data_IF_484008730307
#
_entry.id   IF_484008730307
#
_cell.length_a   1.000
_cell.length_b   1.000
_cell.length_c   1.000
_cell.angle_alpha   90.00
_cell.angle_beta   90.00
_cell.angle_gamma   90.00
#
_symmetry.space_group_name_H-M   'P 1'
#
loop_
_entity.id
_entity.type
_entity.pdbx_description
1 polymer ?
#
# COMPACT_ATOMS: atom_id res chain seq x y z
N UNK A 1 -5.70 -10.54 -16.47
CA UNK A 1 -3.90 -10.63 -16.34
C UNK A 1 -4.05 -10.54 -14.96
N UNK A 2 -4.73 -10.32 -13.49
CA UNK A 2 -4.24 -10.64 -13.00
C UNK A 2 -3.91 -12.18 -12.34
N UNK A 3 -4.93 -12.48 -12.05
CA UNK A 3 -4.59 -14.30 -11.98
C UNK A 3 -3.25 -14.62 -13.23
N UNK A 4 -3.05 -14.51 -13.93
CA UNK A 4 -1.54 -15.21 -14.41
C UNK A 4 -0.46 -14.31 -13.57
N UNK A 5 -0.43 -12.87 -13.28
CA UNK A 5 0.72 -12.67 -12.74
C UNK A 5 0.45 -12.45 -11.55
N UNK A 6 -0.45 -13.20 -10.68
CA UNK A 6 -0.60 -13.56 -9.30
C UNK A 6 -1.07 -12.31 -8.45
N UNK A 7 -1.67 -11.51 -9.07
CA UNK A 7 -2.48 -10.25 -8.47
C UNK A 7 -4.01 -10.68 -8.49
N UNK A 8 -4.38 -10.22 -6.75
CA UNK A 8 -5.69 -10.15 -7.11
C UNK A 8 -6.25 -8.51 -6.33
N UNK A 9 -6.49 -7.80 -7.12
CA UNK A 9 -7.11 -6.19 -7.02
C UNK A 9 -8.00 -5.88 -7.09
N UNK A 10 -9.07 -5.44 -6.40
CA UNK A 10 -10.41 -5.35 -6.74
C UNK A 10 -10.42 -3.78 -7.76
N UNK A 11 -11.80 -4.11 -8.02
CA UNK A 11 -11.88 -2.96 -9.30
C UNK A 11 -12.04 -1.76 -8.80
N UNK A 12 -11.78 -0.79 -9.32
CA UNK A 12 -11.35 0.54 -8.93
C UNK A 12 -10.68 1.06 -7.47
N UNK A 13 -9.70 0.61 -7.16
CA UNK A 13 -9.18 0.68 -5.94
C UNK A 13 -7.75 1.84 -6.36
N UNK A 14 -7.37 2.10 -7.71
CA UNK A 14 -6.16 2.97 -7.69
C UNK A 14 -6.76 3.80 -8.89
N UNK A 15 -6.39 5.14 -8.22
CA UNK A 15 -5.94 6.37 -9.54
C UNK A 15 -4.89 5.82 -10.75
N UNK A 16 -4.79 6.47 -11.37
CA UNK A 16 -4.01 6.77 -12.26
C UNK A 16 -2.28 6.84 -12.11
N UNK A 17 -1.74 5.97 -12.92
CA UNK A 17 -0.22 5.72 -12.48
C UNK A 17 -0.04 4.89 -11.53
N UNK A 18 -0.20 3.63 -11.23
CA UNK A 18 -0.13 2.58 -11.06
C UNK A 18 1.10 2.05 -11.05
N UNK A 19 2.29 2.03 -10.76
CA UNK A 19 3.65 1.04 -11.06
C UNK A 19 3.72 0.20 -9.86
N UNK A 20 3.48 -1.33 -10.65
CA UNK A 20 4.24 -2.59 -10.09
C UNK A 20 5.08 -3.09 -10.55
N UNK A 21 6.38 -3.27 -9.52
CA UNK A 21 7.96 -2.99 -10.14
C UNK A 21 8.08 -4.58 -10.12
N UNK A 22 7.24 -6.10 -9.49
CA UNK A 22 7.14 -6.96 -9.55
C UNK A 22 6.23 -7.95 -9.82
N UNK A 23 6.82 -8.63 -10.90
CA UNK A 23 5.63 -9.96 -10.79
C UNK A 23 5.73 -11.27 -9.30
N UNK A 24 4.05 -10.98 -8.89
CA UNK A 24 3.85 -12.63 -8.14
C UNK A 24 2.63 -11.82 -7.13
N UNK A 25 2.75 -12.93 -5.68
CA UNK A 25 1.78 -12.19 -5.00
C UNK A 25 1.34 -10.48 -4.60
N UNK A 26 0.28 -10.04 -5.12
CA UNK A 26 -0.40 -9.00 -4.61
C UNK A 26 -1.91 -8.54 -4.34
N UNK A 27 -1.95 -8.48 -3.25
CA UNK A 27 -3.44 -8.70 -2.20
C UNK A 27 -4.17 -7.20 -2.15
N UNK A 28 -5.27 -6.93 -2.72
CA UNK A 28 -5.93 -5.49 -2.78
C UNK A 28 -6.85 -5.57 -2.69
N UNK A 29 -7.74 -5.45 -1.20
CA UNK A 29 -9.23 -5.23 -1.27
C UNK A 29 -9.49 -4.08 -1.70
N UNK A 30 -11.06 -4.69 -2.49
CA UNK A 30 -11.79 -3.79 -3.40
C UNK A 30 -12.19 -2.46 -2.46
N UNK A 31 -12.22 -2.63 -1.07
CA UNK A 31 -12.84 -1.33 -0.18
C UNK A 31 -11.77 -0.68 -0.35
N UNK A 32 -10.57 -0.75 -0.65
CA UNK A 32 -9.15 -0.14 -0.46
C UNK A 32 -9.46 1.49 -1.24
N UNK A 33 -8.68 2.23 -0.95
CA UNK A 33 -8.28 3.44 -2.27
C UNK A 33 -6.94 4.35 -2.43
N UNK A 34 -6.60 3.98 -3.66
CA UNK A 34 -5.13 4.33 -3.39
C UNK A 34 -5.31 5.42 -4.95
N UNK A 35 -4.23 6.69 -4.24
CA UNK A 35 -3.78 7.84 -4.95
C UNK A 35 -3.22 7.85 -5.77
N UNK A 36 -2.92 8.67 -6.82
CA UNK A 36 -1.90 8.76 -8.35
C UNK A 36 -0.93 8.10 -7.47
N UNK A 37 -0.42 7.43 -9.25
CA UNK A 37 1.20 7.33 -8.63
C UNK A 37 2.08 6.73 -7.83
N UNK A 38 1.21 5.55 -7.31
CA UNK A 38 1.59 4.68 -6.04
C UNK A 38 2.14 3.57 -6.76
N UNK A 39 3.36 3.19 -6.03
CA UNK A 39 4.39 1.99 -6.40
C UNK A 39 3.98 0.64 -5.62
N UNK A 40 3.66 -0.43 -5.74
CA UNK A 40 3.63 -1.56 -5.28
C UNK A 40 4.76 -2.88 -5.67
N UNK A 41 5.29 -2.88 -4.19
CA UNK A 41 6.09 -4.69 -4.87
C UNK A 41 5.41 -5.75 -4.44
N UNK A 42 6.40 -6.51 -5.04
CA UNK A 42 5.62 -7.98 -4.91
C UNK A 42 5.61 -8.67 -3.16
N UNK A 43 4.51 -9.43 -2.50
CA UNK A 43 4.14 -9.48 -1.56
C UNK A 43 2.81 -8.39 -0.83
N UNK A 44 2.79 -7.05 -1.26
CA UNK A 44 2.05 -6.67 -0.70
C UNK A 44 0.76 -6.70 -0.43
N UNK A 45 0.25 -6.39 1.00
CA UNK A 45 -1.45 -6.81 0.60
C UNK A 45 -2.08 -5.96 1.60
N UNK A 46 -3.16 -4.75 0.58
CA UNK A 46 -3.87 -4.05 1.43
C UNK A 46 -4.94 -4.98 1.54
N UNK A 47 -5.21 -4.90 3.45
CA UNK A 47 -6.73 -5.76 3.54
C UNK A 47 -7.65 -4.82 3.70
N UNK A 48 -8.44 -5.44 4.47
CA UNK A 48 -9.97 -5.00 4.56
C UNK A 48 -10.39 -3.57 6.09
N UNK A 49 -11.45 -3.26 5.87
CA UNK A 49 -11.53 -2.09 6.58
C UNK A 49 -11.16 -0.67 5.99
N UNK A 50 -10.98 -0.87 4.48
CA UNK A 50 -11.13 0.37 3.36
C UNK A 50 -9.81 1.34 3.81
N UNK A 51 -8.68 0.61 3.42
CA UNK A 51 -7.53 1.88 3.86
C UNK A 51 -7.50 2.69 2.79
N UNK A 52 -7.47 3.95 3.03
CA UNK A 52 -6.92 4.99 2.13
C UNK A 52 -5.53 5.49 2.28
N UNK A 53 -4.98 5.39 1.11
CA UNK A 53 -3.43 5.76 0.88
C UNK A 53 -3.46 6.91 -0.34
N UNK A 54 -2.88 7.84 0.07
CA UNK A 54 -2.48 9.20 -0.82
C UNK A 54 -1.82 8.83 -1.58
N UNK A 55 -1.59 10.13 -2.35
CA UNK A 55 -0.79 9.64 -3.94
C UNK A 55 1.07 10.17 -3.72
N UNK A 56 1.40 9.23 -4.42
CA UNK A 56 3.18 9.07 -4.60
C UNK A 56 3.66 8.47 -3.65
N UNK A 57 2.73 7.32 -2.87
CA UNK A 57 3.45 6.47 -1.83
C UNK A 57 3.96 5.09 -2.53
N UNK A 58 5.39 5.05 -2.16
CA UNK A 58 5.98 4.00 -2.12
C UNK A 58 5.64 2.29 -0.65
N UNK A 59 5.21 1.55 -1.40
CA UNK A 59 5.16 0.54 -0.81
C UNK A 59 5.77 -0.78 -1.61
N UNK A 60 7.06 -0.43 0.15
CA UNK A 60 7.83 -1.79 -0.07
C UNK A 60 7.08 -3.39 -0.15
N UNK A 61 8.23 -4.27 -0.61
CA UNK A 61 7.95 -5.44 -0.67
C UNK A 61 7.01 -6.26 1.03
N UNK A 62 5.90 -7.48 0.49
CA UNK A 62 6.01 -7.92 1.79
C UNK A 62 4.90 -6.82 2.52
N UNK A 63 5.02 -5.62 2.89
CA UNK A 63 4.44 -4.62 3.69
C UNK A 63 2.70 -5.07 3.43
N UNK A 64 2.12 -5.05 5.30
CA UNK A 64 0.74 -5.27 4.93
C UNK A 64 0.16 -4.30 5.88
N UNK A 65 -0.92 -3.80 4.88
CA UNK A 65 -1.67 -2.32 5.46
C UNK A 65 -3.33 -2.74 5.58
N UNK A 66 -4.05 -2.25 7.01
CA UNK A 66 -5.36 -2.85 7.06
C UNK A 66 -5.54 -1.97 7.91
N UNK A 67 -7.21 -2.54 7.95
CA UNK A 67 -8.33 -1.49 8.69
C UNK A 67 -8.53 -0.05 8.49
N UNK A 68 -9.27 0.74 8.95
CA UNK A 68 -10.22 1.88 8.50
C UNK A 68 -8.86 3.38 8.98
N UNK A 69 -7.46 3.53 7.88
CA UNK A 69 -6.74 3.78 8.46
C UNK A 69 -5.98 4.75 7.17
N UNK A 70 -5.72 6.16 7.38
CA UNK A 70 -5.34 7.07 6.26
C UNK A 70 -3.82 7.42 6.17
N UNK A 71 -3.41 7.25 5.05
CA UNK A 71 -1.84 7.21 5.44
C UNK A 71 -1.30 8.31 4.00
N UNK A 72 -0.81 9.32 4.39
CA UNK A 72 -0.39 10.49 4.00
C UNK A 72 0.06 10.40 2.49
N UNK A 73 0.12 11.58 1.86
CA UNK A 73 1.07 11.95 0.54
C UNK A 73 2.36 11.40 0.52
N UNK A 74 3.22 10.65 -0.44
CA UNK A 74 4.60 10.73 -0.60
C UNK A 74 5.12 10.07 0.88
N UNK A 75 4.68 9.22 1.72
CA UNK A 75 5.01 8.04 2.38
C UNK A 75 5.63 7.27 1.80
N UNK A 76 6.77 7.01 2.45
CA UNK A 76 7.09 5.42 1.85
C UNK A 76 7.33 4.09 2.82
N UNK A 77 6.71 2.90 2.69
CA UNK A 77 6.66 2.22 3.32
C UNK A 77 7.72 1.12 3.35
N UNK A 78 8.44 0.63 4.31
CA UNK A 78 9.15 -0.71 4.42
C UNK A 78 8.73 -1.62 4.15
N UNK A 79 10.11 -2.54 3.82
CA UNK A 79 9.63 -3.73 3.61
C UNK A 79 9.23 -4.62 4.86
N UNK A 80 8.16 -5.48 4.59
CA UNK A 80 7.66 -6.30 5.63
C UNK A 80 7.16 -5.31 6.77
N UNK A 81 6.71 -4.02 6.56
CA UNK A 81 6.12 -3.58 7.40
C UNK A 81 4.64 -3.83 7.66
N UNK A 82 3.95 -3.64 9.06
CA UNK A 82 2.63 -3.82 9.48
C UNK A 82 1.93 -2.58 9.70
N UNK A 83 1.62 -1.92 9.13
CA UNK A 83 0.62 -0.44 9.27
C UNK A 83 -0.99 -1.09 9.58
N UNK A 84 -0.87 -0.58 10.88
CA UNK A 84 -2.66 -0.45 11.37
C UNK A 84 -3.15 0.38 11.85
N UNK A 85 -2.13 1.31 11.92
CA UNK A 85 -3.01 3.08 12.25
C UNK A 85 -2.60 3.89 11.12
N UNK A 86 -3.19 5.52 11.23
CA UNK A 86 -3.14 6.41 10.52
C UNK A 86 -1.57 6.66 10.81
N UNK A 87 -1.17 7.56 9.60
CA UNK A 87 0.33 8.40 9.35
C UNK A 87 -0.04 9.55 8.09
N UNK A 88 0.14 10.74 9.20
CA UNK A 88 -0.93 11.90 8.94
C UNK A 88 0.76 12.70 8.03
N UNK A 89 1.85 12.20 8.37
CA UNK A 89 2.97 13.26 7.80
C UNK A 89 3.46 12.77 6.51
N UNK A 90 3.37 13.72 5.78
CA UNK A 90 3.63 13.59 4.24
C UNK A 90 4.87 13.19 4.11
N UNK A 91 5.54 12.34 3.18
CA UNK A 91 7.08 12.59 3.22
C UNK A 91 7.69 11.46 3.93
N UNK A 92 7.45 10.97 4.81
CA UNK A 92 7.94 10.57 5.80
C UNK A 92 8.23 8.97 5.59
N UNK A 93 8.84 8.31 6.44
CA UNK A 93 9.04 7.18 6.00
C UNK A 93 8.67 6.01 7.18
N UNK A 94 7.87 4.78 7.09
CA UNK A 94 7.18 4.23 8.23
C UNK A 94 7.91 2.80 8.04
N UNK A 95 7.99 2.17 9.11
CA UNK A 95 8.96 0.64 9.04
C UNK A 95 8.45 -0.31 10.14
N UNK A 96 8.49 -1.10 9.97
CA UNK A 96 8.59 -2.11 11.67
C UNK A 96 7.05 -2.92 11.40
N UNK A 97 7.10 -3.25 12.60
CA UNK A 97 5.95 -4.57 13.13
C UNK A 97 5.53 -4.13 14.64
N UNK A 98 4.81 -3.45 15.19
CA UNK A 98 3.50 -2.41 14.18
C UNK A 98 4.67 -1.25 13.47
N UNK A 99 4.27 -0.82 12.56
CA UNK A 99 4.94 0.70 11.67
C UNK A 99 4.97 1.56 12.69
N UNK A 100 5.89 2.14 12.65
CA UNK A 100 6.05 3.72 13.13
C UNK A 100 7.15 4.30 12.28
N UNK A 101 7.04 5.66 12.42
CA UNK A 101 7.65 6.87 11.73
C UNK A 101 9.10 6.77 12.03
N UNK A 102 10.07 6.61 11.20
CA UNK A 102 11.41 6.74 11.11
C UNK A 102 11.84 8.09 11.52
N UNK A 103 13.22 8.50 12.06
CA UNK A 103 13.49 10.19 12.05
C UNK A 103 14.49 10.04 11.18
#
# INVERSE_FOLDING_TARGET
MGLMCGFSIGLNCFEKGLSISHIGTIVVNHEAKIGENCRLHVCVNIGTGSPQIGNNVYIGPGAKIFGKIRIANGIKIGANAVVNKDFYQEGKTIVGVPAKYIE
#
